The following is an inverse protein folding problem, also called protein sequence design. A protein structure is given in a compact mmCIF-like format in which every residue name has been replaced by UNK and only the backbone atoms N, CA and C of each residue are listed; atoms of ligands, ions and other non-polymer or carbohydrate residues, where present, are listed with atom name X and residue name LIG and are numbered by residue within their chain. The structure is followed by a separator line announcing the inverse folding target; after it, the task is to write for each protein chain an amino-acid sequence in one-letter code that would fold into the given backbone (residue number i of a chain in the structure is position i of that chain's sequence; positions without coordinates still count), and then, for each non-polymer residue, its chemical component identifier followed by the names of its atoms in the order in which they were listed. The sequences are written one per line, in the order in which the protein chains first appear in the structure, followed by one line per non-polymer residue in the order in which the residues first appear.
data_IF_352826276117
#
_entry.id   IF_352826276117
#
_cell.length_a   1.000
_cell.length_b   1.000
_cell.length_c   1.000
_cell.angle_alpha   90.00
_cell.angle_beta   90.00
_cell.angle_gamma   90.00
#
_symmetry.space_group_name_H-M   'P 1'
#
loop_
_entity.id
_entity.type
_entity.pdbx_description
1 polymer ?
#
# COMPACT_ATOMS: atom_id res chain seq x y z
N UNK A 1 -23.09 -3.86 -12.81
CA UNK A 1 -21.85 -3.89 -13.07
C UNK A 1 -21.09 -2.41 -12.13
N UNK A 2 -21.66 -1.20 -12.26
CA UNK A 2 -21.26 -0.27 -11.90
C UNK A 2 -21.08 -0.47 -10.20
N UNK A 3 -21.72 -1.67 -9.53
CA UNK A 3 -21.40 -1.37 -7.94
C UNK A 3 -20.27 -2.27 -7.86
N UNK A 4 -19.81 -3.02 -8.73
CA UNK A 4 -19.00 -4.15 -8.68
C UNK A 4 -17.47 -3.32 -9.02
N UNK A 5 -17.37 -2.59 -9.82
CA UNK A 5 -16.63 -1.60 -9.81
C UNK A 5 -16.27 -0.93 -8.89
N UNK A 6 -17.23 0.11 -8.38
CA UNK A 6 -17.01 0.60 -7.07
C UNK A 6 -16.24 0.21 -6.08
N UNK A 7 -16.91 -1.37 -5.83
CA UNK A 7 -16.23 -1.81 -4.82
C UNK A 7 -14.72 -2.39 -5.12
N UNK A 8 -14.64 -2.69 -6.35
CA UNK A 8 -13.07 -2.89 -6.44
C UNK A 8 -11.67 -1.72 -6.82
N UNK A 9 -12.52 -0.22 -7.00
CA UNK A 9 -11.87 1.25 -6.71
C UNK A 9 -11.76 1.18 -5.11
N UNK A 10 -12.63 0.97 -4.18
CA UNK A 10 -12.90 0.98 -2.95
C UNK A 10 -12.08 0.16 -2.26
N UNK A 11 -11.76 -1.28 -2.59
CA UNK A 11 -10.47 -1.93 -2.44
C UNK A 11 -8.96 -1.28 -2.60
N UNK A 12 -9.20 -1.10 -3.67
CA UNK A 12 -7.80 -0.62 -3.88
C UNK A 12 -7.47 0.77 -2.84
N UNK A 13 -8.59 1.99 -2.86
CA UNK A 13 -8.50 3.29 -1.93
C UNK A 13 -7.48 2.58 -0.65
N UNK A 14 -8.59 1.59 -0.21
CA UNK A 14 -8.20 0.74 1.35
C UNK A 14 -6.70 0.24 1.45
N UNK A 15 -6.73 -0.73 0.24
CA UNK A 15 -4.84 -0.94 0.15
C UNK A 15 -4.02 0.34 -0.27
N UNK A 16 -4.54 1.26 -0.91
CA UNK A 16 -3.42 2.45 -0.74
C UNK A 16 -3.33 3.60 0.93
N UNK A 17 -4.36 3.41 1.54
CA UNK A 17 -4.55 3.69 2.65
C UNK A 17 -3.19 3.00 3.63
N UNK A 18 -3.51 2.03 3.39
CA UNK A 18 -2.76 0.43 4.07
C UNK A 18 -1.30 0.87 4.20
N UNK A 19 -0.76 1.13 2.51
CA UNK A 19 0.49 1.77 2.42
C UNK A 19 1.04 2.76 2.77
N UNK A 20 0.34 3.45 2.59
CA UNK A 20 0.40 5.14 3.53
C UNK A 20 0.79 4.88 4.82
N UNK A 21 -0.62 4.15 5.59
CA UNK A 21 0.05 3.97 7.06
C UNK A 21 1.39 3.34 6.94
N UNK A 22 1.54 2.13 6.53
CA UNK A 22 2.80 1.41 6.90
C UNK A 22 3.87 2.55 6.18
N UNK A 23 3.79 3.52 5.64
CA UNK A 23 5.40 4.05 5.05
C UNK A 23 5.49 5.13 6.55
N UNK A 24 4.49 5.91 6.45
CA UNK A 24 4.33 7.12 7.39
C UNK A 24 5.08 5.79 8.86
N UNK A 25 4.36 4.84 9.38
CA UNK A 25 4.63 4.50 10.56
C UNK A 25 6.04 3.76 10.53
N UNK A 26 6.69 3.51 9.22
CA UNK A 26 8.44 3.29 8.79
C UNK A 26 9.18 4.23 9.18
N UNK A 27 8.37 5.60 9.02
CA UNK A 27 9.73 6.55 8.72
C UNK A 27 9.52 6.95 10.23
N UNK A 28 8.24 6.91 11.20
CA UNK A 28 8.61 7.59 12.64
C UNK A 28 8.97 6.77 13.32
N UNK A 29 8.53 5.61 13.03
CA UNK A 29 10.15 4.12 13.54
C UNK A 29 11.44 4.75 13.68
N UNK A 30 11.32 4.60 12.33
CA UNK A 30 12.97 5.14 11.55
C UNK A 30 14.11 6.35 11.93
N UNK A 31 13.47 7.83 12.47
CA UNK A 31 13.50 8.74 12.67
C UNK A 31 13.29 9.16 13.89
N UNK A 32 13.19 7.76 14.65
CA UNK A 32 12.91 7.80 16.49
C UNK A 32 11.39 8.37 17.23
N UNK A 33 11.05 8.95 16.43
CA UNK A 33 9.79 9.70 16.45
C UNK A 33 8.56 9.04 17.62
N UNK A 34 8.70 7.76 17.48
CA UNK A 34 7.62 6.64 18.02
C UNK A 34 8.60 5.52 18.52
N UNK A 35 8.20 5.21 19.73
CA UNK A 35 9.16 4.26 20.69
C UNK A 35 7.99 2.92 20.18
N UNK A 36 8.90 1.54 20.12
CA UNK A 36 8.52 0.48 20.01
C UNK A 36 8.48 -0.03 21.37
N UNK A 37 9.06 0.31 22.56
CA UNK A 37 8.67 -0.06 23.39
C UNK A 37 7.16 -0.53 24.12
N UNK A 38 6.59 0.79 23.90
CA UNK A 38 4.84 1.04 23.75
C UNK A 38 4.26 -0.02 23.15
N UNK A 39 3.68 -0.85 23.71
CA UNK A 39 3.05 -1.97 23.34
C UNK A 39 1.97 -1.58 22.38
N UNK A 40 1.07 -0.32 22.26
CA UNK A 40 0.40 0.02 20.94
C UNK A 40 0.76 0.07 20.05
N UNK A 41 2.24 0.77 19.99
CA UNK A 41 2.53 0.87 19.03
C UNK A 41 3.31 0.02 18.25
N UNK A 42 3.84 -0.93 19.25
CA UNK A 42 4.23 -2.52 18.44
C UNK A 42 3.45 -2.98 18.08
N UNK A 43 2.34 -3.09 18.82
CA UNK A 43 1.31 -3.59 17.98
C UNK A 43 0.27 -2.99 16.63
N UNK A 44 0.48 -2.05 16.54
CA UNK A 44 -0.06 -1.31 15.23
C UNK A 44 1.37 -1.43 14.27
N UNK A 45 2.65 -1.27 14.86
CA UNK A 45 3.53 -1.61 13.61
C UNK A 45 3.35 -3.10 13.09
N UNK A 46 3.41 -3.99 13.98
CA UNK A 46 3.12 -5.47 13.22
C UNK A 46 2.13 -5.95 12.62
N UNK A 47 0.96 -5.00 13.17
CA UNK A 47 -0.41 -5.32 12.59
C UNK A 47 0.38 -4.55 10.75
N UNK A 48 0.36 -3.49 11.04
CA UNK A 48 0.92 -2.80 9.50
C UNK A 48 1.67 -3.46 8.72
N UNK A 49 2.98 -4.01 9.01
CA UNK A 49 3.74 -5.35 8.59
C UNK A 49 3.10 -6.29 7.97
N UNK A 50 2.46 -7.25 8.53
CA UNK A 50 1.70 -8.49 8.38
C UNK A 50 0.63 -8.15 7.10
N UNK A 51 0.27 -7.24 6.92
CA UNK A 51 -1.13 -6.75 6.40
C UNK A 51 -0.50 -6.64 4.65
N UNK A 52 0.96 -5.30 4.65
CA UNK A 52 1.72 -4.99 3.45
C UNK A 52 2.50 -6.23 3.22
N UNK A 53 3.51 -6.97 4.02
CA UNK A 53 4.56 -7.79 3.81
C UNK A 53 4.28 -9.01 2.74
N UNK A 54 3.21 -9.42 2.42
CA UNK A 54 2.97 -10.56 1.23
C UNK A 54 3.07 -9.17 -0.24
N UNK A 55 3.00 -8.35 0.12
CA UNK A 55 3.20 -7.31 -1.27
C UNK A 55 4.59 -6.47 -1.35
N UNK A 56 4.67 -6.37 -0.04
CA UNK A 56 6.32 -5.55 -0.45
C UNK A 56 7.53 -6.51 -0.13
N UNK A 57 7.32 -7.91 0.39
CA UNK A 57 8.39 -8.60 0.16
C UNK A 57 8.86 -9.13 -1.70
N UNK A 58 8.10 -9.25 -2.27
CA UNK A 58 8.29 -9.71 -4.05
C UNK A 58 8.86 -8.35 -4.02
N UNK A 59 8.76 -7.28 -3.96
CA UNK A 59 9.04 -5.97 -4.37
C UNK A 59 10.48 -5.58 -4.08
N UNK A 60 10.01 -5.98 -2.95
CA UNK A 60 11.77 -5.64 -2.17
C UNK A 60 13.57 -7.09 -2.73
N UNK A 61 12.53 -7.86 -3.80
CA UNK A 61 13.33 -9.09 -4.47
C UNK A 61 13.99 -8.15 -5.37
N UNK A 62 13.51 -7.22 -5.78
CA UNK A 62 13.42 -6.90 -7.53
C UNK A 62 14.31 -5.34 -6.90
N UNK A 63 13.75 -4.81 -6.08
CA UNK A 63 14.46 -3.43 -5.74
C UNK A 63 15.68 -3.56 -5.36
N UNK A 64 16.84 -2.73 -5.56
CA UNK A 64 18.23 -2.30 -5.07
C UNK A 64 17.82 -1.95 -3.92
N UNK A 65 19.36 -2.77 -2.68
CA UNK A 65 19.63 -1.78 -1.83
C UNK A 65 19.95 -0.54 -1.46
N UNK A 66 18.71 0.43 -0.82
CA UNK A 66 19.16 1.46 -0.60
C UNK A 66 19.23 2.27 0.44
N UNK A 67 20.04 1.78 1.26
CA UNK A 67 21.01 1.73 1.95
C UNK A 67 20.05 2.23 3.59
N UNK A 68 18.90 1.29 3.54
CA UNK A 68 17.96 1.34 5.50
C UNK A 68 17.28 2.03 4.69
N UNK A 69 16.60 2.40 4.01
CA UNK A 69 15.30 2.92 3.27
C UNK A 69 14.79 2.15 2.30
N UNK A 70 13.25 1.50 2.96
CA UNK A 70 12.52 0.78 2.00
C UNK A 70 11.58 1.61 1.41
N UNK A 71 12.28 1.46 -0.43
CA UNK A 71 11.28 2.30 -1.30
C UNK A 71 9.90 1.07 -1.92
N UNK A 72 9.63 0.15 -1.16
CA UNK A 72 8.50 -0.68 -1.58
C UNK A 72 7.41 -0.07 -1.52
N UNK A 73 6.80 0.66 -0.43
CA UNK A 73 5.55 1.67 -0.48
C UNK A 73 5.74 2.13 -1.57
N UNK A 74 6.50 3.03 -2.08
CA UNK A 74 6.63 3.76 -3.06
C UNK A 74 6.17 3.08 -4.72
N UNK A 75 6.46 2.02 -4.46
CA UNK A 75 6.29 1.27 -5.76
C UNK A 75 5.03 0.85 -5.91
N UNK A 76 4.94 0.26 -4.67
CA UNK A 76 2.87 -0.43 -4.37
C UNK A 76 2.25 0.95 -4.90
N UNK A 77 2.26 2.19 -4.14
CA UNK A 77 1.47 3.09 -4.56
C UNK A 77 1.54 3.57 -6.16
N UNK A 78 2.65 3.09 -6.85
CA UNK A 78 2.38 3.55 -8.37
C UNK A 78 1.76 2.68 -9.14
N UNK A 79 1.88 0.81 -8.35
CA UNK A 79 1.08 0.26 -8.69
C UNK A 79 -0.48 0.13 -8.94
N UNK A 80 -0.45 0.24 -7.49
CA UNK A 80 -2.02 0.93 -6.97
C UNK A 80 -3.01 2.04 -7.94
N UNK A 81 -1.95 2.86 -7.86
CA UNK A 81 -2.84 4.38 -8.98
C UNK A 81 -2.90 3.20 -10.33
N UNK A 82 -1.75 3.03 -10.98
CA UNK A 82 -1.98 2.18 -12.25
C UNK A 82 -3.05 1.45 -12.37
N UNK A 83 -3.27 0.21 -11.43
CA UNK A 83 -4.16 -0.50 -11.54
C UNK A 83 -5.80 -0.04 -11.43
N UNK A 84 -6.33 1.37 -10.34
CA UNK A 84 -6.91 2.01 -10.48
C UNK A 84 -7.37 3.17 -11.86
N UNK A 85 -6.31 3.44 -12.54
CA UNK A 85 -6.61 3.73 -13.52
C UNK A 85 -7.31 3.04 -14.98
N UNK A 86 -5.87 2.04 -15.06
CA UNK A 86 -6.74 0.48 -16.11
C UNK A 86 -8.33 0.14 -15.52
N UNK A 87 -8.47 0.54 -14.04
CA UNK A 87 -10.12 0.06 -14.06
C UNK A 87 -11.45 1.34 -14.33
N UNK A 88 -10.51 2.97 -14.18
CA UNK A 88 -11.14 3.58 -14.61
C UNK A 88 -11.74 3.98 -15.71
N UNK A 89 -10.22 4.05 -16.43
CA UNK A 89 -10.51 4.32 -18.04
C UNK A 89 -10.12 3.07 -19.23
N UNK A 90 -10.25 1.69 -18.62
CA UNK A 90 -10.57 0.59 -19.37
C UNK A 90 -11.65 -0.17 -19.17
N UNK A 91 -11.75 -0.68 -17.98
CA UNK A 91 -12.47 -1.80 -17.19
C UNK A 91 -13.98 -1.45 -17.46
N UNK A 92 -14.20 -0.06 -16.81
CA UNK A 92 -15.19 0.43 -16.58
C UNK A 92 -16.10 0.91 -17.85
N UNK A 93 -15.43 2.17 -18.36
CA UNK A 93 -16.32 2.29 -20.28
C UNK A 93 -16.59 0.78 -20.82
N UNK A 94 -15.51 -0.16 -20.74
CA UNK A 94 -15.91 -1.41 -21.71
C UNK A 94 -16.97 -2.42 -21.08
N UNK A 95 -17.27 -2.30 -19.54
CA UNK A 95 -18.51 -2.87 -19.26
C UNK A 95 -19.40 -2.42 -19.03
N UNK A 96 -19.66 -0.88 -19.39
CA UNK A 96 -21.21 -0.24 -19.18
C UNK A 96 -21.08 0.25 -20.48
N UNK A 97 -20.56 -0.41 -21.35
CA UNK A 97 -21.11 0.48 -22.67
C UNK A 97 -20.60 1.50 -23.44
N UNK A 98 -19.92 2.24 -22.54
CA UNK A 98 -19.85 3.99 -22.83
C UNK A 98 -18.14 3.66 -23.07
#
# INVERSE_FOLDING_TARGET
MIAVINTLLFIISIAWFLVIASAIFSWLYAFNVINANNQVIATIGRSLYQLTEPVYRPIRRILPNFGGVDLSPLVVLVILFFLEQVIRSVLAPALLGL
#
